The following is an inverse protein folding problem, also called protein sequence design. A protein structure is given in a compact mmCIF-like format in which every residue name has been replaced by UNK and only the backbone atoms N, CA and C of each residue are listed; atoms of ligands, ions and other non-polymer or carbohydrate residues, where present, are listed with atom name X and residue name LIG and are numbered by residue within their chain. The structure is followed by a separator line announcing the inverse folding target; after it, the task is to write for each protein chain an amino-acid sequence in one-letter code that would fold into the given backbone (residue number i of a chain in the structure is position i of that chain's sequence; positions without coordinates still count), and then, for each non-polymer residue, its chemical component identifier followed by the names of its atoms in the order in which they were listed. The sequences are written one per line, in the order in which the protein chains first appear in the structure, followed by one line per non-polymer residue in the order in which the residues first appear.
data_IF_484713711319
#
_entry.id   IF_484713711319
#
_cell.length_a   1.000
_cell.length_b   1.000
_cell.length_c   1.000
_cell.angle_alpha   90.00
_cell.angle_beta   90.00
_cell.angle_gamma   90.00
#
_symmetry.space_group_name_H-M   'P 1'
#
loop_
_entity.id
_entity.type
_entity.pdbx_description
1 polymer ?
#
# COMPACT_ATOMS: atom_id res chain seq x y z
N UNK A 1 28.35 12.56 2.83
CA UNK A 1 26.44 12.47 2.09
C UNK A 1 25.80 11.42 1.79
N UNK A 2 26.34 9.78 1.74
CA UNK A 2 25.88 8.69 1.49
C UNK A 2 24.91 8.38 2.55
N UNK A 3 25.21 8.66 3.69
CA UNK A 3 23.18 8.44 4.93
C UNK A 3 22.36 9.07 4.33
N UNK A 4 22.71 10.52 3.92
CA UNK A 4 21.32 11.54 3.52
C UNK A 4 21.08 10.58 1.98
N UNK A 5 21.49 10.02 1.24
CA UNK A 5 20.76 9.43 0.23
C UNK A 5 20.49 7.91 0.42
N UNK A 6 20.80 7.76 0.97
CA UNK A 6 20.62 6.17 1.58
C UNK A 6 19.13 6.58 2.15
N UNK A 7 19.19 7.44 3.41
CA UNK A 7 17.66 7.99 4.17
C UNK A 7 16.65 8.19 3.20
N UNK A 8 17.11 8.96 2.06
CA UNK A 8 16.15 9.20 1.11
C UNK A 8 15.57 8.02 0.07
N UNK A 9 16.29 7.02 -0.13
CA UNK A 9 16.22 5.66 -0.86
C UNK A 9 15.14 4.74 0.19
N UNK A 10 15.86 4.70 1.07
CA UNK A 10 15.17 3.94 2.29
C UNK A 10 13.52 4.30 2.78
N UNK A 11 13.28 5.75 2.83
CA UNK A 11 11.95 6.37 3.32
C UNK A 11 11.11 6.47 2.29
N UNK A 12 11.45 6.13 0.99
CA UNK A 12 10.83 6.25 -0.22
C UNK A 12 10.93 7.29 -0.69
N UNK A 13 11.33 8.89 -0.32
CA UNK A 13 11.29 9.93 -0.85
C UNK A 13 12.65 10.13 -1.76
N UNK A 14 13.34 9.31 -2.46
CA UNK A 14 14.20 9.42 -3.51
C UNK A 14 12.92 9.73 -4.98
N UNK A 15 13.98 10.14 -5.85
CA UNK A 15 13.25 10.41 -7.11
C UNK A 15 12.67 9.00 -7.88
N UNK A 16 13.56 7.89 -7.89
CA UNK A 16 13.44 6.21 -8.28
C UNK A 16 12.51 6.03 -7.43
N UNK A 17 12.42 6.63 -6.10
CA UNK A 17 11.42 5.18 -5.15
C UNK A 17 10.11 6.68 -5.13
N UNK A 18 9.95 7.64 -5.34
CA UNK A 18 8.90 8.60 -5.48
C UNK A 18 7.50 8.22 -5.51
N UNK A 19 7.27 6.82 -6.94
CA UNK A 19 5.99 6.34 -7.44
C UNK A 19 5.48 5.52 -5.52
N UNK A 20 6.44 5.06 -5.22
CA UNK A 20 5.99 4.14 -4.28
C UNK A 20 5.47 4.92 -3.34
N UNK A 21 6.30 5.95 -2.42
CA UNK A 21 6.29 7.17 -1.58
C UNK A 21 4.83 7.63 -1.81
N UNK A 22 4.32 7.80 -3.06
CA UNK A 22 3.07 8.61 -3.17
C UNK A 22 1.64 7.54 -3.06
N UNK A 23 2.20 6.04 -3.78
CA UNK A 23 1.17 5.20 -2.95
C UNK A 23 0.97 4.39 -1.53
N UNK A 24 2.02 5.00 -0.68
CA UNK A 24 2.20 5.20 0.57
C UNK A 24 1.09 5.92 1.26
N UNK A 25 1.25 6.92 0.53
CA UNK A 25 0.66 8.79 1.05
C UNK A 25 -0.75 8.29 0.69
N UNK A 26 -1.36 8.00 -0.39
CA UNK A 26 -2.99 7.11 -1.23
C UNK A 26 -3.39 6.64 -0.07
N UNK A 27 -2.40 5.37 0.81
CA UNK A 27 -3.57 4.29 1.18
C UNK A 27 -3.41 4.80 2.75
N UNK A 28 -2.36 5.45 2.87
CA UNK A 28 -2.64 6.37 4.13
C UNK A 28 -3.72 7.67 4.48
N UNK A 29 -4.05 8.07 3.22
CA UNK A 29 -5.36 8.67 2.92
C UNK A 29 -6.50 8.14 3.43
N UNK A 30 -6.69 7.23 2.50
CA UNK A 30 -7.85 6.17 2.12
C UNK A 30 -7.60 5.52 3.56
N UNK A 31 -7.44 5.12 4.27
CA UNK A 31 -7.71 4.58 5.66
C UNK A 31 -8.12 5.81 6.80
N UNK A 32 -7.64 7.22 6.24
CA UNK A 32 -8.31 8.36 7.45
C UNK A 32 -9.59 8.77 6.29
N UNK A 33 -9.82 8.64 5.05
CA UNK A 33 -10.98 8.72 4.68
C UNK A 33 -12.17 7.69 5.03
N UNK A 34 -11.45 6.21 5.13
CA UNK A 34 -12.64 5.46 5.74
C UNK A 34 -13.11 5.66 7.07
N UNK A 35 -11.77 6.39 7.88
CA UNK A 35 -12.45 6.32 9.50
C UNK A 35 -13.17 7.50 9.46
N UNK A 36 -13.32 8.86 8.92
CA UNK A 36 -13.80 9.73 8.45
C UNK A 36 -15.57 9.80 8.17
N UNK A 37 -15.50 8.48 7.35
CA UNK A 37 -16.78 7.81 6.71
C UNK A 37 -17.54 7.31 8.01
N UNK A 38 -17.21 6.76 9.05
CA UNK A 38 -17.38 6.32 10.48
C UNK A 38 -18.00 7.07 11.45
N UNK A 39 -16.85 7.61 11.58
CA UNK A 39 -17.23 9.04 12.69
C UNK A 39 -18.66 9.93 12.25
N UNK A 40 -18.81 10.46 10.85
CA UNK A 40 -19.64 10.61 10.11
C UNK A 40 -21.29 9.77 10.48
N UNK A 41 -21.20 8.27 10.04
CA UNK A 41 -21.93 7.45 9.91
C UNK A 41 -22.66 7.20 10.84
N UNK A 42 -22.16 7.50 12.53
CA UNK A 42 -22.69 7.27 13.40
C UNK A 42 -23.61 8.33 14.41
N UNK A 43 -23.34 9.32 13.58
CA UNK A 43 -24.29 10.70 13.67
C UNK A 43 -25.19 11.09 13.44
N UNK A 44 -25.91 10.05 11.43
CA UNK A 44 -26.81 10.11 10.90
C UNK A 44 -27.51 8.71 10.33
N UNK A 45 -28.28 8.82 11.17
CA UNK A 45 -28.94 7.39 11.07
C UNK A 45 -29.71 7.26 9.51
N UNK A 46 -30.20 8.25 8.97
CA UNK A 46 -30.36 8.39 7.46
C UNK A 46 -29.97 7.96 6.14
N UNK A 47 -28.28 8.32 6.53
CA UNK A 47 -27.44 7.94 5.28
C UNK A 47 -27.03 6.55 5.09
N UNK A 48 -26.92 5.55 5.52
CA UNK A 48 -26.54 4.30 5.60
C UNK A 48 -26.09 3.60 4.28
N UNK A 49 -26.97 4.18 2.95
CA UNK A 49 -26.57 3.96 1.65
C UNK A 49 -25.54 4.65 1.06
N UNK A 50 -25.44 6.22 1.23
CA UNK A 50 -24.25 6.72 0.94
C UNK A 50 -23.22 6.24 1.65
N UNK A 51 -23.36 5.91 2.77
CA UNK A 51 -22.06 5.60 3.48
C UNK A 51 -21.30 4.50 3.16
N UNK A 52 -22.37 3.36 2.55
CA UNK A 52 -22.01 1.75 2.21
C UNK A 52 -21.04 2.09 1.27
N UNK A 53 -21.62 3.66 -0.09
CA UNK A 53 -21.17 4.01 -1.73
C UNK A 53 -19.93 4.31 -1.53
N UNK A 54 -19.82 5.61 -0.06
CA UNK A 54 -18.36 5.77 0.04
C UNK A 54 -17.46 4.84 0.61
N UNK A 55 -17.85 3.84 1.12
CA UNK A 55 -16.84 3.05 2.28
C UNK A 55 -16.12 2.03 0.69
N UNK A 56 -17.32 1.53 -0.30
CA UNK A 56 -17.12 0.97 -1.45
C UNK A 56 -16.29 1.85 -2.34
N UNK A 57 -16.46 3.03 -2.60
CA UNK A 57 -15.38 3.38 -3.62
C UNK A 57 -14.50 3.79 -2.51
N UNK A 58 -13.79 3.86 -1.56
CA UNK A 58 -12.97 4.03 -1.00
C UNK A 58 -11.89 2.75 -0.70
N UNK A 59 -12.90 1.50 -0.50
CA UNK A 59 -12.27 0.12 -0.51
C UNK A 59 -11.29 -0.07 -2.21
N UNK A 60 -12.16 0.13 -2.94
CA UNK A 60 -11.87 -0.06 -4.30
C UNK A 60 -10.40 0.76 -4.83
N UNK A 61 -10.30 2.11 -4.49
CA UNK A 61 -9.18 3.11 -4.67
C UNK A 61 -8.49 2.20 -3.87
N UNK A 62 -8.63 1.53 -2.22
CA UNK A 62 -7.65 1.16 -1.60
C UNK A 62 -6.54 -0.23 -2.39
N UNK A 63 -7.61 -0.59 -2.65
CA UNK A 63 -7.39 -2.18 -3.68
C UNK A 63 -6.37 -2.14 -4.67
N UNK A 64 -7.25 -1.18 -5.56
CA UNK A 64 -6.21 -0.68 -6.75
C UNK A 64 -4.58 -0.24 -6.24
N UNK A 65 -4.68 0.29 -5.75
CA UNK A 65 -3.14 1.26 -5.05
C UNK A 65 -1.94 -0.11 -4.55
N UNK A 66 -2.91 -1.20 -3.81
CA UNK A 66 -2.13 -2.21 -3.20
C UNK A 66 -1.62 -3.24 -4.21
N UNK A 67 -2.55 -3.33 -5.57
CA UNK A 67 -2.21 -3.60 -6.37
C UNK A 67 -1.11 -3.16 -6.90
N UNK A 68 -1.41 -2.10 -7.58
CA UNK A 68 -0.25 -1.07 -8.29
C UNK A 68 1.30 -1.76 -7.28
N UNK A 69 1.57 -1.45 -5.91
CA UNK A 69 2.49 -1.91 -5.09
C UNK A 69 2.50 -3.02 -5.32
N UNK A 70 1.87 -3.90 -5.09
CA UNK A 70 2.40 -5.34 -5.66
C UNK A 70 3.46 -5.81 -6.79
N UNK A 71 2.65 -4.91 -7.85
CA UNK A 71 2.96 -5.11 -9.23
C UNK A 71 4.37 -4.21 -9.43
N UNK A 72 5.04 -3.21 -8.98
CA UNK A 72 6.25 -2.53 -8.22
C UNK A 72 7.28 -3.85 -7.63
N UNK A 73 6.29 -4.04 -6.80
CA UNK A 73 7.34 -4.93 -5.73
C UNK A 73 7.95 -6.34 -6.67
N UNK A 74 7.15 -6.89 -7.53
CA UNK A 74 7.22 -8.28 -8.36
C UNK A 74 8.39 -7.98 -9.91
N UNK A 75 7.92 -6.43 -9.97
CA UNK A 75 9.08 -6.04 -11.19
C UNK A 75 10.98 -5.71 -10.46
N UNK A 76 10.66 -5.63 -9.04
CA UNK A 76 11.90 -4.91 -8.35
C UNK A 76 12.82 -6.10 -8.16
N UNK A 77 14.56 -5.47 -8.35
CA UNK A 77 15.18 -6.16 -8.16
C UNK A 77 14.95 -7.23 -6.00
N UNK A 78 15.04 -8.29 -6.14
CA UNK A 78 14.44 -9.29 -4.91
C UNK A 78 16.07 -8.89 -3.84
N UNK A 79 16.75 -8.42 -4.39
CA UNK A 79 18.85 -9.06 -3.88
C UNK A 79 18.98 -7.02 -3.88
N UNK A 80 18.53 -6.56 -2.42
CA UNK A 80 18.83 -5.07 -2.02
C UNK A 80 19.11 -5.30 -1.17
N UNK A 81 19.82 -5.08 0.09
CA UNK A 81 19.93 -4.06 1.04
C UNK A 81 18.30 -3.43 2.05
N UNK A 82 17.86 -2.75 1.12
CA UNK A 82 17.41 -1.58 1.23
C UNK A 82 16.30 -1.77 -0.11
N UNK A 83 15.00 -1.65 0.24
CA UNK A 83 14.17 -1.48 -0.82
C UNK A 83 12.38 -1.61 -0.88
N UNK A 84 11.53 -1.96 -2.25
CA UNK A 84 10.25 -2.50 -1.88
C UNK A 84 10.22 -3.86 -1.30
N UNK A 85 11.31 -4.92 -1.65
CA UNK A 85 11.17 -6.25 -0.96
C UNK A 85 11.08 -6.32 0.39
N UNK A 86 12.18 -5.61 1.19
CA UNK A 86 11.38 -5.70 2.63
C UNK A 86 10.66 -5.46 3.40
N UNK A 87 10.04 -4.50 2.72
CA UNK A 87 8.93 -3.58 2.95
C UNK A 87 7.85 -4.18 2.74
N UNK A 88 7.76 -4.94 1.62
CA UNK A 88 6.42 -6.01 1.52
C UNK A 88 6.51 -6.72 1.83
N UNK A 89 7.15 -7.49 2.50
CA UNK A 89 7.54 -8.65 3.09
C UNK A 89 6.94 -8.26 4.98
N UNK A 90 7.00 -7.56 4.77
CA UNK A 90 6.35 -6.48 6.32
C UNK A 90 5.14 -6.13 5.85
N UNK A 91 4.45 -5.77 4.58
CA UNK A 91 3.35 -5.63 4.38
C UNK A 91 2.01 -6.56 4.14
N UNK A 92 2.74 -7.52 3.33
CA UNK A 92 1.99 -9.02 2.83
C UNK A 92 2.54 -9.97 4.15
N UNK A 93 2.80 -9.68 5.42
CA UNK A 93 2.97 -11.01 6.37
C UNK A 93 1.94 -12.01 6.54
N UNK A 94 0.96 -12.30 6.06
CA UNK A 94 0.00 -13.13 5.81
C UNK A 94 0.07 -13.68 4.36
N UNK A 95 0.79 -13.19 3.81
CA UNK A 95 0.34 -14.33 2.59
C UNK A 95 -0.92 -13.48 1.45
N UNK A 96 -1.63 -12.49 1.90
CA UNK A 96 -3.16 -12.40 1.21
C UNK A 96 -2.64 -12.44 -0.01
N UNK A 97 -1.84 -11.46 0.00
CA UNK A 97 -1.78 -10.91 -2.04
C UNK A 97 -0.29 -12.25 -2.29
N UNK A 98 -0.52 -13.16 -2.25
CA UNK A 98 0.69 -14.38 -2.18
C UNK A 98 -0.27 -14.87 -3.52
N UNK A 99 -1.66 -15.14 -3.35
CA UNK A 99 -2.51 -16.05 -3.77
C UNK A 99 -2.55 -15.82 -5.61
N UNK A 100 -1.55 -15.28 -5.97
CA UNK A 100 -2.35 -15.25 -7.35
C UNK A 100 -0.80 -14.97 -8.56
N UNK A 101 0.13 -15.88 -7.36
CA UNK A 101 1.33 -15.97 -8.62
C UNK A 101 2.70 -16.92 -7.70
N UNK A 102 2.19 -17.73 -7.02
CA UNK A 102 3.22 -18.72 -7.06
C UNK A 102 3.14 -20.06 -8.04
N UNK A 103 3.77 -20.10 -9.25
CA UNK A 103 4.99 -20.65 -9.47
C UNK A 103 5.95 -20.30 -9.83
N UNK A 104 6.42 -20.25 -8.45
CA UNK A 104 8.22 -19.99 -8.43
C UNK A 104 8.89 -20.32 -7.29
N UNK A 105 8.06 -20.94 -6.09
CA UNK A 105 8.97 -21.50 -5.08
C UNK A 105 10.49 -21.94 -5.32
N UNK A 106 11.08 -21.22 -5.08
CA UNK A 106 12.78 -21.38 -5.05
C UNK A 106 12.92 -21.56 -3.68
N UNK A 107 12.99 -22.72 -2.96
CA UNK A 107 13.86 -23.02 -1.92
C UNK A 107 15.08 -23.04 -1.42
N UNK A 108 15.53 -22.32 -0.80
CA UNK A 108 16.75 -22.04 -0.47
C UNK A 108 17.93 -21.82 -0.75
#
# INVERSE_FOLDING_TARGET
MEYLMDSLHICFLSEETRAIGSIIKNVLQYALDFRGCLVRGVHDTGARADLLDKVQTIKQKFDKNMEELQRIYLRSPKHGKFGISHFWGFLNCNEYYSNGSNQNTFFF
#
